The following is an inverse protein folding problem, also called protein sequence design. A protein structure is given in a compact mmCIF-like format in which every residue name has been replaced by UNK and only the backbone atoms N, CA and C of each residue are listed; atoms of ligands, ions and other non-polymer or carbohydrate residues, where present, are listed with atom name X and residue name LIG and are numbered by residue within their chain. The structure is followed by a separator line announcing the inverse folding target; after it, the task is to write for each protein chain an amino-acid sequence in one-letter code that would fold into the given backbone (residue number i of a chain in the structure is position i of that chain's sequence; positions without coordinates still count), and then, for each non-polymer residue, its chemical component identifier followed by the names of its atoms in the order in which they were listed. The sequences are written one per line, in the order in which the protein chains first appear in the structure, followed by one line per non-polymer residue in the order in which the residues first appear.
data_IF_830591973697
#
_entry.id   IF_830591973697
#
_cell.length_a   1.000
_cell.length_b   1.000
_cell.length_c   1.000
_cell.angle_alpha   90.00
_cell.angle_beta   90.00
_cell.angle_gamma   90.00
#
_symmetry.space_group_name_H-M   'P 1'
#
loop_
_entity.id
_entity.type
_entity.pdbx_description
1 polymer ?
#
# COMPACT_ATOMS: atom_id res chain seq x y z
N UNK A 1 48.01 48.55 34.19
CA UNK A 1 47.84 48.87 36.11
C UNK A 1 46.11 49.28 35.99
N UNK A 2 45.62 47.90 36.76
CA UNK A 2 43.99 47.83 37.28
C UNK A 2 43.14 48.37 36.52
N UNK A 3 42.11 47.23 36.41
CA UNK A 3 41.14 47.05 36.91
C UNK A 3 40.18 48.33 36.86
N UNK A 4 38.94 48.57 36.63
CA UNK A 4 37.62 48.44 37.69
C UNK A 4 36.35 48.22 36.25
N UNK A 5 35.39 47.14 36.67
CA UNK A 5 34.52 46.37 36.21
C UNK A 5 33.10 47.46 36.78
N UNK A 6 32.46 47.38 35.75
CA UNK A 6 30.89 47.36 35.99
C UNK A 6 30.39 46.86 34.60
N UNK A 7 29.18 45.23 35.80
CA UNK A 7 28.46 44.65 34.60
C UNK A 7 26.97 44.71 34.44
N UNK A 8 26.75 45.12 33.52
CA UNK A 8 25.19 45.19 33.63
C UNK A 8 24.49 44.42 32.64
N UNK A 9 24.20 43.09 32.90
CA UNK A 9 23.54 42.12 32.27
C UNK A 9 22.03 42.28 32.08
N UNK A 10 21.78 42.70 31.00
CA UNK A 10 19.98 42.65 30.84
C UNK A 10 19.64 41.62 29.63
N UNK A 11 19.50 40.50 30.17
CA UNK A 11 18.45 39.39 29.89
C UNK A 11 17.73 39.47 28.93
N UNK A 12 17.44 39.42 27.71
CA UNK A 12 16.33 39.22 26.65
C UNK A 12 16.35 37.78 26.51
N UNK A 13 15.08 36.88 27.35
CA UNK A 13 14.70 35.55 27.36
C UNK A 13 14.42 35.92 25.67
N UNK A 14 14.07 35.86 24.55
CA UNK A 14 13.63 35.71 23.84
C UNK A 14 13.45 33.92 23.57
N UNK A 15 12.38 33.53 24.08
CA UNK A 15 11.78 32.44 23.55
C UNK A 15 12.31 32.09 22.03
N UNK A 16 13.14 31.09 21.91
CA UNK A 16 13.40 29.78 21.11
C UNK A 16 11.49 29.12 21.55
N UNK A 17 10.75 29.24 20.34
CA UNK A 17 9.53 28.80 20.42
C UNK A 17 10.34 27.52 19.17
N UNK A 18 10.95 26.54 20.18
CA UNK A 18 11.31 25.26 18.94
C UNK A 18 9.71 24.98 19.00
N UNK A 19 9.78 25.27 17.71
CA UNK A 19 8.27 24.35 16.72
C UNK A 19 8.37 23.03 16.99
N UNK A 20 7.78 22.36 18.11
CA UNK A 20 7.69 20.82 17.43
C UNK A 20 7.49 20.51 15.78
N UNK A 21 8.44 19.96 15.47
CA UNK A 21 8.19 19.07 14.33
C UNK A 21 7.76 18.15 14.86
N UNK A 22 6.41 18.23 15.04
CA UNK A 22 5.44 17.03 14.74
C UNK A 22 6.39 15.96 13.32
N UNK A 23 7.23 15.09 13.62
CA UNK A 23 7.60 14.07 13.00
C UNK A 23 6.33 13.64 12.87
N UNK A 24 5.76 13.55 11.97
CA UNK A 24 4.70 12.93 11.22
C UNK A 24 4.53 11.71 11.10
N UNK A 25 3.61 11.03 12.05
CA UNK A 25 3.68 9.47 12.26
C UNK A 25 3.69 8.97 10.86
N UNK A 26 4.55 8.08 11.03
CA UNK A 26 4.51 7.15 9.22
C UNK A 26 3.63 6.71 8.70
N UNK A 27 2.67 6.36 10.02
CA UNK A 27 1.70 5.54 10.04
C UNK A 27 0.01 6.31 9.39
N UNK A 28 0.47 8.07 9.66
CA UNK A 28 -0.54 8.92 9.57
C UNK A 28 -0.37 9.51 7.73
N UNK A 29 1.17 9.46 7.75
CA UNK A 29 1.59 9.84 5.97
C UNK A 29 1.31 8.81 5.19
N UNK A 30 1.16 7.51 5.27
CA UNK A 30 1.16 6.16 4.46
C UNK A 30 -0.49 6.18 4.14
N UNK A 31 -1.37 6.28 5.50
CA UNK A 31 -2.64 6.37 5.52
C UNK A 31 -2.64 7.54 5.03
N UNK A 32 -2.25 8.49 4.78
CA UNK A 32 -3.23 10.10 4.10
C UNK A 32 -2.91 9.73 2.53
N UNK A 33 -1.63 8.99 2.25
CA UNK A 33 -1.30 8.94 0.41
C UNK A 33 -1.95 7.57 0.45
N UNK A 34 -2.32 6.75 0.99
CA UNK A 34 -3.21 5.53 0.57
C UNK A 34 -4.76 5.81 0.76
N UNK A 35 -5.00 6.60 1.42
CA UNK A 35 -6.20 7.05 1.57
C UNK A 35 -6.52 8.70 1.20
N UNK A 36 -6.01 8.90 0.80
CA UNK A 36 -5.90 10.29 -0.22
C UNK A 36 -6.46 10.21 -1.61
N UNK A 37 -7.56 11.31 -1.87
CA UNK A 37 -8.35 11.55 -3.18
C UNK A 37 -7.42 11.07 -4.62
N UNK A 38 -5.70 11.42 -4.62
CA UNK A 38 -4.82 11.29 -5.77
C UNK A 38 -5.04 9.85 -6.27
N UNK A 39 -5.13 9.18 -5.28
CA UNK A 39 -4.48 7.52 -5.83
C UNK A 39 -5.79 7.01 -6.42
N UNK A 40 -6.97 7.14 -6.22
CA UNK A 40 -8.10 6.96 -7.09
C UNK A 40 -8.31 7.17 -8.70
N UNK A 41 -7.44 8.12 -9.05
CA UNK A 41 -7.64 8.72 -10.26
C UNK A 41 -6.51 8.57 -10.73
N UNK A 42 -5.42 7.73 -10.36
CA UNK A 42 -4.73 6.99 -11.12
C UNK A 42 -4.72 6.72 -12.14
N UNK A 43 -4.29 6.90 -13.59
CA UNK A 43 -4.86 6.53 -15.00
C UNK A 43 -4.40 4.74 -15.07
N UNK A 44 -5.00 4.50 -15.78
CA UNK A 44 -4.34 2.88 -15.74
C UNK A 44 -2.80 3.03 -17.07
N UNK A 45 -2.19 2.11 -16.60
CA UNK A 45 -0.68 1.83 -16.90
C UNK A 45 -0.81 1.52 -18.82
N UNK A 46 -0.20 2.06 -19.54
CA UNK A 46 0.01 1.97 -21.14
C UNK A 46 0.74 1.01 -21.20
N UNK A 47 1.29 -0.13 -20.20
CA UNK A 47 2.47 -1.12 -20.16
C UNK A 47 1.04 -2.24 -20.84
N UNK A 48 1.79 -2.89 -22.06
CA UNK A 48 1.11 -3.80 -22.55
C UNK A 48 1.15 -5.24 -21.45
N UNK A 49 0.32 -6.07 -21.20
CA UNK A 49 0.33 -7.62 -20.97
C UNK A 49 1.36 -8.21 -20.30
N UNK A 50 2.23 -8.06 -21.72
CA UNK A 50 3.55 -9.05 -21.22
C UNK A 50 4.87 -7.95 -21.17
N UNK A 51 4.74 -6.92 -20.98
CA UNK A 51 5.53 -5.87 -20.31
C UNK A 51 5.72 -5.74 -19.06
N UNK A 52 6.95 -5.24 -18.50
CA UNK A 52 7.49 -4.54 -17.64
C UNK A 52 6.62 -3.29 -17.31
N UNK A 53 6.28 -3.32 -16.05
CA UNK A 53 5.50 -2.17 -15.69
C UNK A 53 6.45 -0.96 -15.03
N UNK A 54 7.14 -0.14 -15.52
CA UNK A 54 8.40 1.05 -14.97
C UNK A 54 7.36 1.38 -13.83
N UNK A 55 8.04 1.49 -12.56
CA UNK A 55 7.48 2.38 -11.68
C UNK A 55 8.60 3.11 -11.19
N UNK A 56 8.00 4.63 -11.27
CA UNK A 56 8.81 5.94 -10.26
C UNK A 56 8.74 5.84 -8.79
N UNK A 57 9.63 5.97 -8.45
CA UNK A 57 9.43 6.09 -6.63
C UNK A 57 8.15 7.19 -6.71
N UNK A 58 7.19 7.15 -5.45
CA UNK A 58 6.39 7.78 -4.98
C UNK A 58 5.53 8.55 -5.74
N UNK A 59 5.49 7.18 -6.59
CA UNK A 59 4.07 7.35 -8.32
C UNK A 59 3.24 6.52 -8.10
N UNK A 60 2.23 6.48 -8.03
CA UNK A 60 0.69 5.36 -7.70
C UNK A 60 0.83 5.30 -9.65
N UNK A 61 1.08 3.82 -9.72
CA UNK A 61 0.94 3.38 -11.06
C UNK A 61 -0.50 1.78 -10.79
N UNK A 62 -1.59 2.52 -11.61
CA UNK A 62 -2.12 1.76 -11.24
C UNK A 62 -2.58 0.33 -12.92
N UNK A 63 -2.76 -1.18 -12.46
CA UNK A 63 -2.28 -1.64 -12.93
C UNK A 63 -3.39 -2.64 -13.59
N UNK A 64 -4.06 -4.24 -14.32
CA UNK A 64 -4.27 -5.07 -14.17
C UNK A 64 -3.47 -6.36 -14.30
N UNK A 65 -3.68 -7.20 -14.01
CA UNK A 65 -3.49 -8.90 -14.34
C UNK A 65 -4.99 -9.41 -14.52
N UNK A 66 -5.07 -9.85 -15.87
CA UNK A 66 -6.37 -9.74 -16.28
C UNK A 66 -5.79 -11.39 -17.38
N UNK A 67 -7.27 -11.57 -18.44
CA UNK A 67 -6.70 -13.25 -18.94
C UNK A 67 -5.53 -12.58 -20.14
N UNK A 68 -5.52 -11.58 -20.45
CA UNK A 68 -3.99 -11.04 -21.48
C UNK A 68 -2.75 -10.86 -21.00
N UNK A 69 -2.76 -11.40 -19.55
CA UNK A 69 -1.54 -11.37 -18.71
C UNK A 69 -0.92 -12.60 -18.79
N UNK A 70 0.49 -12.72 -18.80
CA UNK A 70 1.04 -14.08 -19.41
C UNK A 70 0.97 -14.59 -17.63
N UNK A 71 1.06 -16.12 -18.29
CA UNK A 71 1.18 -17.20 -16.79
C UNK A 71 2.63 -17.33 -16.75
N UNK A 72 3.39 -17.92 -15.36
CA UNK A 72 4.22 -18.49 -15.08
C UNK A 72 3.75 -19.27 -14.23
N UNK A 73 4.94 -20.76 -13.66
CA UNK A 73 5.00 -21.48 -12.65
C UNK A 73 5.97 -20.27 -11.44
N UNK A 74 4.86 -20.43 -10.37
CA UNK A 74 5.30 -19.67 -9.08
C UNK A 74 6.06 -20.51 -7.86
N UNK A 75 6.54 -21.10 -7.04
CA UNK A 75 6.20 -21.68 -5.94
C UNK A 75 5.30 -22.39 -5.59
N UNK A 76 4.19 -21.47 -5.47
CA UNK A 76 2.99 -21.67 -5.21
C UNK A 76 1.84 -22.06 -6.25
N UNK A 77 2.80 -22.52 -7.11
CA UNK A 77 1.65 -22.72 -8.61
C UNK A 77 1.64 -21.73 -9.50
N UNK A 78 0.97 -22.30 -10.86
CA UNK A 78 0.69 -21.32 -12.12
C UNK A 78 -0.29 -20.06 -11.81
N UNK A 79 0.11 -19.14 -12.25
CA UNK A 79 -0.68 -17.77 -12.01
C UNK A 79 -0.03 -16.63 -13.11
N UNK A 80 -1.06 -15.94 -13.57
CA UNK A 80 -0.85 -14.60 -14.38
C UNK A 80 -0.25 -13.66 -13.27
N UNK A 81 0.43 -12.76 -14.01
CA UNK A 81 1.24 -12.10 -13.00
C UNK A 81 1.62 -11.05 -14.09
N UNK A 82 1.83 -9.75 -13.40
CA UNK A 82 2.68 -8.22 -13.99
C UNK A 82 3.75 -8.15 -13.21
N UNK A 83 4.63 -7.75 -13.93
CA UNK A 83 6.39 -7.93 -14.01
C UNK A 83 6.01 -6.12 -12.99
N UNK A 84 6.57 -5.54 -12.05
CA UNK A 84 6.93 -4.15 -11.89
C UNK A 84 9.14 -4.48 -11.33
N UNK A 85 9.19 -3.26 -12.36
CA UNK A 85 10.48 -2.98 -12.48
C UNK A 85 11.14 -1.82 -12.05
N UNK A 86 11.85 -1.65 -11.56
CA UNK A 86 11.77 -0.32 -10.34
C UNK A 86 13.04 0.29 -11.42
N UNK A 87 13.60 1.73 -11.44
CA UNK A 87 14.88 2.54 -11.93
C UNK A 87 16.17 2.16 -11.73
N UNK A 88 15.72 1.77 -10.36
CA UNK A 88 16.90 1.14 -9.62
C UNK A 88 17.04 0.24 -8.77
N UNK A 89 17.89 -0.74 -8.14
CA UNK A 89 17.84 -1.40 -7.17
C UNK A 89 18.00 -0.65 -6.08
N UNK A 90 17.18 -0.53 -4.72
CA UNK A 90 17.29 -0.47 -3.63
C UNK A 90 17.15 -1.14 -2.74
N UNK A 91 17.91 -0.79 -1.37
CA UNK A 91 18.16 -1.68 -0.57
C UNK A 91 16.93 -1.74 0.20
N UNK A 92 16.73 -0.58 0.88
CA UNK A 92 15.25 -0.57 1.39
C UNK A 92 13.89 0.23 0.97
N UNK A 93 12.43 -0.87 -0.06
CA UNK A 93 11.67 0.30 0.46
C UNK A 93 10.26 -0.29 0.59
N UNK A 94 9.17 0.80 0.27
CA UNK A 94 7.85 0.12 1.00
C UNK A 94 7.33 0.02 -0.07
N UNK A 95 6.14 -0.95 -0.42
CA UNK A 95 4.73 -1.37 -1.53
C UNK A 95 4.15 -0.56 -0.44
N UNK A 96 3.55 0.39 -1.37
CA UNK A 96 2.10 -0.13 -0.90
C UNK A 96 1.04 0.40 -1.37
N UNK A 97 0.11 -0.62 -1.76
CA UNK A 97 -0.81 -1.68 -2.64
C UNK A 97 -2.06 -1.62 -2.27
N UNK A 98 -3.21 -1.10 -3.55
CA UNK A 98 -4.50 -0.79 -3.37
C UNK A 98 -5.12 -2.14 -4.40
N UNK A 99 -6.00 -2.96 -3.61
CA UNK A 99 -6.39 -3.73 -4.47
C UNK A 99 -7.87 -2.83 -4.38
N UNK A 100 -8.21 -2.82 -5.82
CA UNK A 100 -9.71 -2.37 -5.94
C UNK A 100 -10.54 -3.71 -6.39
N UNK A 101 -11.93 -3.52 -5.53
CA UNK A 101 -12.57 -4.33 -5.93
C UNK A 101 -13.25 -3.91 -7.10
N UNK A 102 -13.27 -5.52 -8.36
CA UNK A 102 -14.30 -4.99 -9.17
C UNK A 102 -15.39 -6.08 -9.45
N UNK A 103 -16.23 -5.58 -10.12
CA UNK A 103 -17.49 -6.48 -10.97
C UNK A 103 -17.03 -7.83 -10.77
N UNK A 104 -18.10 -8.95 -11.05
CA UNK A 104 -17.82 -10.06 -10.51
C UNK A 104 -18.13 -10.43 -11.86
N UNK A 105 -17.39 -10.90 -12.90
CA UNK A 105 -18.16 -11.23 -14.76
C UNK A 105 -18.37 -12.85 -14.70
N UNK A 106 -18.95 -13.94 -13.27
CA UNK A 106 -19.26 -14.71 -12.96
C UNK A 106 -20.53 -14.89 -12.40
N UNK A 107 -20.76 -13.57 -12.31
CA UNK A 107 -22.44 -13.41 -10.75
C UNK A 107 -22.43 -12.31 -10.29
N UNK A 108 -22.77 -12.60 -8.91
CA UNK A 108 -23.38 -11.27 -8.30
C UNK A 108 -21.85 -10.34 -7.46
N UNK A 109 -22.16 -8.78 -7.21
CA UNK A 109 -20.96 -8.41 -6.38
C UNK A 109 -20.18 -8.07 -7.25
N UNK A 110 -18.92 -8.11 -6.03
CA UNK A 110 -17.70 -7.66 -6.45
C UNK A 110 -16.32 -8.53 -6.07
N UNK A 111 -15.35 -9.00 -6.98
CA UNK A 111 -14.24 -10.01 -6.57
C UNK A 111 -13.11 -8.83 -6.51
N UNK A 112 -12.34 -9.20 -5.76
CA UNK A 112 -11.06 -9.23 -5.13
C UNK A 112 -9.81 -9.86 -5.78
N UNK A 113 -8.32 -9.37 -5.93
CA UNK A 113 -7.15 -10.03 -6.00
C UNK A 113 -6.38 -10.11 -4.93
N UNK A 114 -5.93 -11.08 -4.80
CA UNK A 114 -5.55 -11.99 -3.39
C UNK A 114 -3.56 -11.47 -3.86
N UNK A 115 -3.09 -10.18 -3.94
CA UNK A 115 -1.49 -10.29 -3.81
C UNK A 115 -0.97 -10.94 -3.40
N UNK A 116 0.16 -11.85 -4.11
CA UNK A 116 1.48 -12.29 -3.82
C UNK A 116 2.44 -11.52 -4.31
N UNK A 117 3.72 -11.46 -3.91
CA UNK A 117 4.83 -10.57 -4.42
C UNK A 117 5.91 -11.90 -4.42
N UNK A 118 6.78 -11.49 -5.46
CA UNK A 118 7.88 -12.46 -6.02
C UNK A 118 8.61 -11.44 -6.43
N UNK A 119 9.81 -11.66 -5.30
CA UNK A 119 11.21 -10.81 -5.51
C UNK A 119 11.83 -11.87 -6.48
N UNK A 120 12.58 -11.07 -7.81
CA UNK A 120 12.58 -11.12 -8.90
C UNK A 120 14.68 -11.25 -8.77
N UNK A 121 15.24 -12.25 -9.02
CA UNK A 121 16.69 -11.71 -9.51
C UNK A 121 17.13 -11.28 -10.89
N UNK A 122 18.09 -10.85 -10.78
CA UNK A 122 18.58 -10.41 -12.72
C UNK A 122 18.07 -11.92 -13.40
N UNK A 123 18.13 -12.73 -13.61
CA UNK A 123 17.64 -14.15 -13.64
C UNK A 123 16.48 -14.15 -14.33
N UNK A 124 15.71 -13.58 -13.48
CA UNK A 124 13.92 -13.44 -13.81
C UNK A 124 13.35 -14.38 -12.92
N UNK A 125 14.37 -15.06 -11.89
CA UNK A 125 14.14 -16.38 -10.98
C UNK A 125 13.66 -15.67 -9.77
N UNK A 126 12.53 -16.62 -9.07
CA UNK A 126 12.20 -16.10 -7.56
C UNK A 126 13.18 -16.20 -6.65
N UNK A 127 13.78 -15.07 -6.20
CA UNK A 127 14.47 -15.22 -4.92
C UNK A 127 13.78 -15.35 -4.00
N UNK A 128 12.71 -14.40 -3.46
CA UNK A 128 11.38 -14.61 -2.26
C UNK A 128 10.15 -14.33 -2.98
N UNK A 129 9.20 -14.81 -2.04
CA UNK A 129 7.70 -14.86 -1.82
C UNK A 129 7.64 -13.88 -0.61
N UNK A 130 6.70 -13.14 -0.95
CA UNK A 130 5.85 -12.27 0.02
C UNK A 130 4.55 -12.53 -0.22
N UNK A 131 3.94 -13.22 0.61
CA UNK A 131 2.29 -12.99 0.93
C UNK A 131 1.99 -11.40 1.71
N UNK A 132 0.75 -10.53 0.79
CA UNK A 132 0.48 -9.38 0.89
C UNK A 132 -0.58 -9.69 2.66
N UNK A 133 -0.24 -9.58 3.73
CA UNK A 133 -0.79 -9.42 4.64
C UNK A 133 -0.74 -9.13 5.20
N UNK A 134 -1.49 -8.02 6.50
CA UNK A 134 -2.75 -8.24 6.14
C UNK A 134 -3.25 -7.27 5.38
N UNK A 135 -4.62 -7.45 4.69
CA UNK A 135 -5.47 -6.39 4.00
C UNK A 135 -6.76 -5.55 4.43
N UNK A 136 -6.49 -4.36 4.63
CA UNK A 136 -7.22 -3.76 5.43
C UNK A 136 -8.20 -3.33 4.45
N UNK A 137 -9.59 -3.57 5.00
CA UNK A 137 -10.65 -3.38 3.79
C UNK A 137 -11.08 -1.71 4.30
N UNK A 138 -10.93 -0.80 2.76
CA UNK A 138 -11.31 0.26 3.21
C UNK A 138 -12.77 0.71 1.71
N UNK A 139 -14.05 1.41 2.64
CA UNK A 139 -15.05 1.36 2.10
C UNK A 139 -15.29 3.33 2.24
N UNK A 140 -15.71 3.99 1.16
CA UNK A 140 -15.97 5.21 0.82
C UNK A 140 -17.43 5.39 0.07
N UNK A 141 -17.90 6.68 0.20
CA UNK A 141 -19.36 6.81 -0.44
C UNK A 141 -18.98 6.51 -1.43
N UNK A 142 -19.66 6.66 -2.30
CA UNK A 142 -19.44 6.29 -4.24
C UNK A 142 -18.61 5.93 -4.95
N UNK A 143 -17.32 5.64 -4.10
CA UNK A 143 -16.37 4.53 -4.55
C UNK A 143 -15.87 3.51 -4.74
N UNK A 144 -15.55 3.01 -5.57
CA UNK A 144 -15.39 1.19 -5.53
C UNK A 144 -14.32 0.92 -4.25
N UNK A 145 -15.07 -0.01 -2.98
CA UNK A 145 -14.09 -1.19 -2.32
C UNK A 145 -12.66 -1.49 -2.80
N UNK A 146 -11.90 -1.04 -2.06
CA UNK A 146 -10.48 -1.28 -1.82
C UNK A 146 -9.68 -2.29 -0.64
N UNK A 147 -9.06 -3.20 -1.09
CA UNK A 147 -8.47 -3.38 0.15
C UNK A 147 -6.76 -3.05 0.23
N UNK A 148 -6.29 -2.58 1.60
CA UNK A 148 -4.87 -1.90 1.22
C UNK A 148 -3.61 -2.92 2.19
N UNK A 149 -2.26 -2.69 1.81
CA UNK A 149 -1.85 -3.52 2.24
C UNK A 149 -0.43 -2.61 2.07
N UNK A 150 0.35 -2.76 2.83
CA UNK A 150 1.47 -2.01 2.75
C UNK A 150 2.95 -2.95 3.21
N UNK A 151 3.75 -3.47 2.22
CA UNK A 151 4.97 -4.33 2.12
C UNK A 151 6.19 -3.77 2.42
N UNK A 152 7.06 -4.41 3.34
CA UNK A 152 8.53 -3.80 3.35
C UNK A 152 9.21 -4.61 2.49
N UNK A 153 9.69 -4.02 1.80
CA UNK A 153 10.43 -5.39 0.45
C UNK A 153 12.33 -4.47 0.74
N UNK A 154 12.67 -5.73 0.54
CA UNK A 154 14.44 -5.26 0.93
C UNK A 154 15.19 -6.30 -0.57
N UNK A 155 16.37 -5.21 -1.02
CA UNK A 155 17.62 -5.63 -2.38
C UNK A 155 16.74 -5.51 -3.33
N UNK A 156 15.24 -4.44 -3.99
CA UNK A 156 14.44 -5.52 -4.73
C UNK A 156 14.75 -4.21 -5.85
N UNK A 157 14.97 -4.70 -6.97
CA UNK A 157 14.58 -3.94 -8.73
C UNK A 157 13.51 -4.38 -8.83
N UNK A 158 12.88 -5.64 -9.31
CA UNK A 158 11.95 -6.44 -9.71
C UNK A 158 10.55 -7.31 -9.02
N UNK A 159 9.73 -7.42 -8.83
CA UNK A 159 8.63 -8.06 -8.63
C UNK A 159 7.57 -8.78 -9.31
N UNK A 160 7.29 -9.42 -8.93
CA UNK A 160 6.19 -10.02 -9.92
C UNK A 160 5.09 -9.57 -9.30
N UNK A 161 3.96 -9.78 -9.60
CA UNK A 161 2.55 -9.22 -8.57
C UNK A 161 1.66 -10.91 -9.33
N UNK A 162 1.48 -11.75 -8.61
CA UNK A 162 0.26 -12.66 -8.83
C UNK A 162 -0.75 -12.83 -7.47
N UNK A 163 -1.46 -13.51 -7.80
CA UNK A 163 -2.34 -14.36 -7.15
C UNK A 163 -1.82 -16.23 -6.87
N UNK A 164 -2.35 -16.61 -6.09
CA UNK A 164 -2.34 -18.50 -5.77
C UNK A 164 -3.55 -18.76 -6.35
N UNK A 165 -3.26 -20.06 -7.05
CA UNK A 165 -4.16 -20.89 -7.35
C UNK A 165 -5.14 -21.25 -6.51
N UNK A 166 -4.77 -21.49 -5.11
CA UNK A 166 -5.22 -22.20 -4.07
C UNK A 166 -6.44 -20.65 -3.01
N UNK A 167 -5.63 -19.58 -3.40
CA UNK A 167 -6.74 -18.61 -2.72
C UNK A 167 -7.86 -18.39 -4.12
N UNK A 168 -7.77 -18.28 -5.14
CA UNK A 168 -8.88 -18.36 -6.08
C UNK A 168 -10.33 -19.02 -5.89
N UNK A 169 -11.56 -18.65 -5.35
CA UNK A 169 -12.66 -19.08 -4.81
C UNK A 169 -12.98 -18.57 -3.05
N UNK A 170 -11.70 -18.85 -2.93
CA UNK A 170 -11.46 -18.22 -1.00
C UNK A 170 -12.33 -17.15 -0.86
N UNK A 171 -12.26 -16.22 -0.13
CA UNK A 171 -12.98 -15.17 0.41
C UNK A 171 -11.97 -14.28 0.93
N UNK A 172 -12.15 -13.06 1.35
CA UNK A 172 -11.84 -11.88 2.44
C UNK A 172 -12.69 -11.86 3.44
N UNK A 173 -12.49 -11.44 4.27
CA UNK A 173 -13.42 -11.55 5.24
C UNK A 173 -12.97 -10.67 6.41
N UNK A 174 -14.02 -9.51 6.83
CA UNK A 174 -13.47 -8.51 7.06
C UNK A 174 -14.12 -8.54 8.57
N UNK A 175 -14.29 -9.97 9.28
CA UNK A 175 -14.59 -10.03 11.09
C UNK A 175 -13.69 -9.68 11.86
N UNK A 176 -13.78 -8.46 12.43
CA UNK A 176 -13.10 -7.98 13.51
C UNK A 176 -12.30 -6.88 13.34
N UNK A 177 -12.58 -5.79 13.06
CA UNK A 177 -12.44 -4.57 13.75
C UNK A 177 -13.48 -4.62 15.20
N UNK A 178 -12.15 -4.64 16.38
CA UNK A 178 -12.53 -4.23 17.70
C UNK A 178 -13.23 -2.74 17.76
N UNK A 179 -14.14 -2.62 18.41
CA UNK A 179 -15.23 -1.87 19.02
C UNK A 179 -14.74 -0.22 18.90
N UNK A 180 -14.45 0.65 17.26
CA UNK A 180 -14.18 1.95 17.96
C UNK A 180 -15.52 2.60 18.55
N UNK A 181 -14.85 2.48 19.66
CA UNK A 181 -15.27 2.88 20.85
C UNK A 181 -15.20 5.29 20.33
N UNK A 182 -16.62 5.65 19.25
CA UNK A 182 -16.16 7.00 19.48
C UNK A 182 -16.72 7.52 20.65
N UNK A 183 -15.91 8.54 21.11
CA UNK A 183 -16.26 9.16 22.23
C UNK A 183 -17.14 10.03 21.34
N UNK A 184 -18.76 10.22 21.53
CA UNK A 184 -19.72 11.38 20.89
C UNK A 184 -20.21 12.00 22.03
N UNK A 185 -20.09 12.82 22.64
CA UNK A 185 -21.62 13.26 22.60
C UNK A 185 -21.62 14.18 21.76
N UNK A 186 -22.94 13.76 20.93
CA UNK A 186 -23.41 14.75 20.09
C UNK A 186 -23.63 14.36 18.67
N UNK A 187 -24.82 13.57 18.23
CA UNK A 187 -25.92 12.88 17.56
C UNK A 187 -24.75 13.07 15.79
N UNK A 188 -24.45 11.87 15.70
CA UNK A 188 -24.90 11.40 14.18
C UNK A 188 -24.78 10.20 14.00
N UNK A 189 -25.84 9.16 13.73
CA UNK A 189 -26.41 7.73 14.01
C UNK A 189 -25.39 7.24 12.15
N UNK A 190 -24.51 6.73 12.35
CA UNK A 190 -23.98 5.44 11.50
C UNK A 190 -24.18 4.16 12.33
N UNK A 191 -25.00 3.04 11.84
CA UNK A 191 -25.09 2.12 12.32
C UNK A 191 -23.39 1.31 12.80
N UNK A 192 -22.92 0.82 13.84
CA UNK A 192 -21.75 0.41 14.13
C UNK A 192 -22.04 -1.22 13.89
N UNK A 193 -22.89 -1.59 12.63
CA UNK A 193 -22.56 -3.47 13.28
C UNK A 193 -21.66 -3.28 12.40
N UNK A 194 -20.86 -4.18 12.62
CA UNK A 194 -19.80 -4.33 11.80
C UNK A 194 -20.10 -4.94 10.57
N UNK A 195 -20.00 -4.15 9.19
CA UNK A 195 -20.15 -4.45 8.13
C UNK A 195 -19.27 -5.93 7.82
N UNK A 196 -19.83 -6.90 7.79
CA UNK A 196 -19.12 -7.92 7.55
C UNK A 196 -19.00 -8.15 6.16
N UNK A 197 -18.06 -8.05 5.59
CA UNK A 197 -17.51 -7.84 4.24
C UNK A 197 -16.78 -9.51 3.92
N UNK A 198 -17.53 -9.84 2.80
CA UNK A 198 -17.25 -10.78 2.17
C UNK A 198 -16.69 -10.60 1.06
N UNK A 199 -15.41 -10.47 0.14
CA UNK A 199 -15.22 -10.56 -0.75
C UNK A 199 -14.36 -11.72 -1.43
N UNK A 200 -14.73 -12.25 -2.60
CA UNK A 200 -14.61 -13.44 -3.25
C UNK A 200 -12.75 -12.94 -4.15
N UNK A 201 -11.79 -14.30 -3.76
CA UNK A 201 -10.56 -14.23 -4.56
C UNK A 201 -10.79 -14.13 -6.12
N UNK A 202 -10.44 -13.64 -7.27
CA UNK A 202 -10.58 -13.65 -8.59
C UNK A 202 -8.71 -14.24 -8.80
N UNK A 203 -9.00 -14.48 -9.71
CA UNK A 203 -7.52 -15.01 -10.53
C UNK A 203 -6.99 -13.60 -11.26
N UNK A 204 -8.34 -13.04 -11.25
CA UNK A 204 -7.60 -11.48 -12.23
C UNK A 204 -8.09 -10.42 -11.21
N UNK A 205 -7.66 -8.90 -11.75
CA UNK A 205 -8.19 -7.68 -10.44
C UNK A 205 -7.19 -6.42 -11.16
N UNK A 206 -7.61 -6.07 -10.49
CA UNK A 206 -7.48 -4.01 -10.44
C UNK A 206 -6.53 -3.77 -9.45
N UNK A 207 -5.18 -3.55 -9.38
CA UNK A 207 -4.36 -2.87 -8.02
C UNK A 207 -3.85 -1.86 -8.97
N UNK A 208 -3.54 -0.68 -7.31
CA UNK A 208 -2.83 0.56 -7.84
C UNK A 208 -1.63 0.06 -6.53
N UNK A 209 -0.20 0.52 -7.22
CA UNK A 209 1.09 0.20 -6.65
C UNK A 209 1.62 1.68 -6.59
N UNK A 210 2.35 1.77 -5.32
CA UNK A 210 3.39 3.29 -5.08
C UNK A 210 4.55 2.68 -4.49
N UNK A 211 5.88 3.17 -4.75
CA UNK A 211 6.92 2.34 -4.21
C UNK A 211 7.82 3.68 -3.62
N UNK A 212 8.13 3.97 -2.29
CA UNK A 212 8.57 4.19 -1.74
C UNK A 212 10.43 4.01 -1.10
N UNK A 213 11.07 4.66 -1.48
CA UNK A 213 12.23 4.25 -0.88
C UNK A 213 12.45 4.69 0.20
N UNK A 214 13.00 3.78 1.10
CA UNK A 214 13.14 4.43 3.08
C UNK A 214 14.98 3.77 3.57
N UNK A 215 15.15 5.08 4.35
CA UNK A 215 16.68 4.78 4.79
C UNK A 215 16.73 3.67 5.84
N UNK A 216 15.76 2.90 6.13
CA UNK A 216 15.45 1.62 7.04
C UNK A 216 15.13 0.62 6.74
N UNK A 217 15.32 -0.86 6.76
CA UNK A 217 14.31 -1.74 6.76
C UNK A 217 12.96 -1.43 8.13
N UNK A 218 11.73 -1.10 7.19
CA UNK A 218 10.49 -1.48 7.32
C UNK A 218 10.47 0.07 8.40
N UNK A 219 10.73 0.88 7.50
CA UNK A 219 9.84 2.13 7.69
C UNK A 219 8.92 2.34 6.53
N UNK A 220 8.40 3.34 6.53
CA UNK A 220 6.84 3.20 6.08
C UNK A 220 5.75 2.65 5.89
N UNK A 221 5.66 1.40 5.97
CA UNK A 221 4.70 0.85 6.96
C UNK A 221 4.79 1.03 8.68
#
# INVERSE_FOLDING_TARGET
MYVRRIIAVVSLSGCLVTGAAFAANPFVEWRDRLFGPKADDTPMSRAEPYEAIEVDFDRPERFRVDEASLERDFPQGKSRYRVIELPREVAHATLRLRVRAVPNDRGRGNTVFKPVLYLLDDQDRVRETREVDPLYLDIRPFKPTRLLACVPLEKVRRFAVATTPEAVGKAFDATARGKLSAPSKGKFYYSTEPMRVKLPYAATGELVVELSEQDEAGQGC
#
